data_IF_694339219537
#
_entry.id   IF_694339219537
#
_cell.length_a   1.000
_cell.length_b   1.000
_cell.length_c   1.000
_cell.angle_alpha   90.00
_cell.angle_beta   90.00
_cell.angle_gamma   90.00
#
_symmetry.space_group_name_H-M   'P 1'
#
loop_
_entity.id
_entity.type
_entity.pdbx_description
1 polymer ?
#
# COMPACT_ATOMS: atom_id res chain seq x y z
N UNK A 1 -33.50 14.91 62.00
CA UNK A 1 -32.41 14.37 61.59
C UNK A 1 -32.72 12.64 60.86
N UNK A 2 -33.90 12.29 61.04
CA UNK A 2 -34.72 10.83 60.87
C UNK A 2 -34.61 10.69 59.15
N UNK A 3 -35.28 11.74 58.44
CA UNK A 3 -35.50 12.07 56.94
C UNK A 3 -34.30 12.58 56.19
N UNK A 4 -33.13 12.97 56.45
CA UNK A 4 -31.99 12.96 55.60
C UNK A 4 -31.27 11.61 55.97
N UNK A 5 -31.51 10.57 56.72
CA UNK A 5 -31.15 9.37 56.36
C UNK A 5 -31.44 8.67 55.55
N UNK A 6 -33.00 8.90 55.61
CA UNK A 6 -33.63 7.86 54.30
C UNK A 6 -33.61 8.48 53.35
N UNK A 7 -33.02 9.68 52.75
CA UNK A 7 -32.51 10.02 51.84
C UNK A 7 -31.28 9.54 50.98
N UNK A 8 -30.26 9.43 52.00
CA UNK A 8 -28.47 8.89 51.98
C UNK A 8 -29.19 7.29 51.60
N UNK A 9 -29.67 6.72 52.13
CA UNK A 9 -29.93 5.39 52.02
C UNK A 9 -30.64 4.74 50.73
N UNK A 10 -31.80 5.74 50.07
CA UNK A 10 -31.88 5.91 48.55
C UNK A 10 -30.87 5.81 47.88
N UNK A 11 -30.22 6.69 48.22
CA UNK A 11 -29.07 7.46 47.15
C UNK A 11 -28.09 6.46 46.78
N UNK A 12 -27.84 5.74 47.74
CA UNK A 12 -26.83 4.30 47.65
C UNK A 12 -27.50 3.09 47.29
N UNK A 13 -28.86 3.06 47.26
CA UNK A 13 -29.45 1.70 46.41
C UNK A 13 -29.32 2.01 45.06
N UNK A 14 -29.34 3.18 44.00
CA UNK A 14 -29.72 3.85 43.22
C UNK A 14 -28.19 3.61 42.74
N UNK A 15 -26.89 3.64 43.29
CA UNK A 15 -25.51 3.05 43.02
C UNK A 15 -24.95 1.74 42.03
N UNK A 16 -25.83 0.97 42.77
CA UNK A 16 -25.81 -0.50 42.07
C UNK A 16 -26.44 -0.96 40.37
N UNK A 17 -27.10 -0.09 40.00
CA UNK A 17 -27.89 -0.62 38.62
C UNK A 17 -26.27 -0.78 37.36
N UNK A 18 -25.71 -2.00 37.18
CA UNK A 18 -25.04 -2.48 36.66
C UNK A 18 -24.09 -1.72 36.12
N UNK A 19 -23.03 -1.60 36.17
CA UNK A 19 -21.61 -1.57 35.82
C UNK A 19 -21.82 -3.04 34.88
N UNK A 20 -22.72 -2.71 33.76
CA UNK A 20 -22.41 -3.71 32.60
C UNK A 20 -20.65 -3.80 31.75
N UNK A 21 -19.81 -4.49 32.85
CA UNK A 21 -18.72 -4.91 32.15
C UNK A 21 -18.59 -5.04 30.62
N UNK A 22 -18.58 -4.00 29.58
CA UNK A 22 -18.76 -4.32 28.17
C UNK A 22 -17.91 -5.75 28.13
N UNK A 23 -18.43 -6.85 27.59
CA UNK A 23 -18.10 -7.76 27.13
C UNK A 23 -17.02 -7.26 26.48
N UNK A 24 -15.53 -8.12 27.15
CA UNK A 24 -14.25 -7.76 26.62
C UNK A 24 -14.43 -8.09 24.96
N UNK A 25 -14.54 -7.81 23.92
CA UNK A 25 -14.60 -8.20 22.53
C UNK A 25 -12.95 -8.26 21.93
N UNK A 26 -13.18 -9.72 21.73
CA UNK A 26 -11.60 -9.68 20.85
C UNK A 26 -11.72 -9.66 19.48
N UNK A 27 -10.52 -9.33 19.17
CA UNK A 27 -10.36 -9.02 17.30
C UNK A 27 -9.25 -9.52 16.85
N UNK A 28 -9.27 -10.15 16.31
CA UNK A 28 -8.15 -10.87 14.96
C UNK A 28 -7.67 -9.20 13.79
N UNK A 29 -6.32 -9.23 14.18
CA UNK A 29 -6.20 -7.75 13.24
C UNK A 29 -5.14 -8.35 12.46
N UNK A 30 -4.93 -7.63 11.00
CA UNK A 30 -4.26 -7.40 10.06
C UNK A 30 -4.38 -6.21 9.13
N UNK A 31 -2.85 -6.36 9.12
CA UNK A 31 -2.43 -5.25 8.20
C UNK A 31 -2.12 -5.41 6.98
N UNK A 32 -2.79 -4.39 5.73
CA UNK A 32 -2.37 -4.59 4.36
C UNK A 32 -1.80 -3.40 3.95
N UNK A 33 -0.52 -3.91 3.41
CA UNK A 33 0.66 -2.53 3.16
C UNK A 33 0.87 -2.48 1.71
N UNK A 34 1.78 -1.34 1.36
CA UNK A 34 1.57 -1.26 -0.15
C UNK A 34 3.19 -0.30 0.19
N UNK A 35 4.09 -0.87 -0.26
CA UNK A 35 5.56 0.04 -0.28
C UNK A 35 6.08 0.22 -2.02
N UNK A 36 6.71 1.30 -2.47
CA UNK A 36 7.48 1.59 -3.59
C UNK A 36 9.14 1.26 -2.81
N UNK A 37 9.81 0.17 -3.46
CA UNK A 37 10.67 -0.11 -2.80
C UNK A 37 12.32 0.77 -3.58
N UNK A 38 11.74 1.83 -4.66
CA UNK A 38 12.84 2.58 -5.33
C UNK A 38 13.98 1.81 -5.95
N UNK A 39 13.33 1.28 -6.97
CA UNK A 39 14.58 0.57 -8.02
C UNK A 39 15.08 -0.69 -6.95
N UNK A 40 14.86 -1.82 -6.25
CA UNK A 40 15.32 -2.70 -6.38
C UNK A 40 15.67 -3.71 -7.02
N UNK A 41 17.03 -3.76 -7.27
CA UNK A 41 17.11 -4.06 -8.93
C UNK A 41 18.24 -5.05 -8.00
N UNK A 42 18.47 -6.30 -9.00
CA UNK A 42 19.99 -7.01 -8.49
C UNK A 42 21.13 -6.47 -9.53
N UNK A 43 21.91 -7.37 -9.54
CA UNK A 43 23.82 -6.68 -9.75
C UNK A 43 24.02 -7.06 -11.34
N UNK A 44 23.06 -7.77 -12.12
CA UNK A 44 23.32 -8.70 -13.41
C UNK A 44 22.32 -7.81 -14.18
N UNK A 45 23.23 -7.68 -15.61
CA UNK A 45 22.41 -6.60 -16.55
C UNK A 45 21.21 -7.82 -16.98
N UNK A 46 20.52 -7.76 -17.29
CA UNK A 46 20.01 -8.29 -18.29
C UNK A 46 20.06 -7.57 -19.79
N UNK A 47 20.66 -8.11 -21.03
CA UNK A 47 20.97 -7.26 -22.27
C UNK A 47 19.39 -7.18 -22.90
N UNK A 48 18.23 -7.54 -22.77
CA UNK A 48 16.75 -7.32 -23.26
C UNK A 48 15.98 -6.56 -22.78
N UNK A 49 16.32 -5.84 -21.54
CA UNK A 49 15.98 -4.42 -20.71
C UNK A 49 17.13 -3.22 -20.65
N UNK A 50 16.34 -1.97 -20.38
CA UNK A 50 17.09 -0.94 -19.97
C UNK A 50 17.58 -0.75 -18.54
N UNK A 51 17.97 -1.83 -17.91
CA UNK A 51 18.25 -1.91 -16.60
C UNK A 51 19.05 -1.49 -16.03
N UNK A 52 20.52 -1.01 -16.88
CA UNK A 52 21.72 -0.54 -16.53
C UNK A 52 21.53 0.87 -16.38
N UNK A 53 20.20 1.80 -16.51
CA UNK A 53 19.53 2.88 -16.09
C UNK A 53 19.30 2.59 -14.79
N UNK A 54 19.19 1.48 -13.83
CA UNK A 54 18.89 1.63 -12.57
C UNK A 54 20.57 2.51 -11.69
N UNK A 55 20.14 2.86 -10.54
CA UNK A 55 20.68 3.12 -9.50
C UNK A 55 22.18 2.37 -9.41
N UNK A 56 22.07 0.88 -9.39
CA UNK A 56 22.48 0.04 -8.83
C UNK A 56 23.74 -0.41 -9.77
N UNK A 57 22.75 0.09 -11.17
CA UNK A 57 24.12 -0.60 -12.10
C UNK A 57 24.50 0.88 -12.80
N UNK A 58 24.42 1.83 -12.45
CA UNK A 58 25.18 3.13 -12.70
C UNK A 58 26.38 3.16 -12.07
N UNK A 59 26.71 2.18 -10.45
CA UNK A 59 27.43 2.10 -9.96
C UNK A 59 28.90 1.62 -10.24
N UNK A 60 29.43 1.89 -9.56
CA UNK A 60 31.56 1.61 -10.40
C UNK A 60 31.92 0.49 -9.43
N UNK A 61 30.85 0.77 -8.02
CA UNK A 61 31.74 -0.31 -6.75
C UNK A 61 30.92 -0.81 -6.02
N UNK A 62 31.27 -2.12 -5.59
CA UNK A 62 30.70 -2.76 -4.38
C UNK A 62 28.74 -2.99 -4.88
N UNK A 63 28.69 -3.41 -5.95
CA UNK A 63 27.33 -3.43 -6.25
C UNK A 63 26.40 -4.14 -5.35
N UNK A 64 27.15 -5.63 -5.43
CA UNK A 64 26.49 -6.40 -4.50
C UNK A 64 26.55 -6.17 -2.87
N UNK A 65 27.43 -5.41 -2.25
CA UNK A 65 27.45 -5.23 -1.00
C UNK A 65 26.31 -3.88 -0.72
N UNK A 66 26.22 -3.35 -1.72
CA UNK A 66 24.91 -2.31 -1.86
C UNK A 66 24.11 -3.18 -1.72
N UNK A 67 23.74 -4.16 -2.61
CA UNK A 67 22.40 -4.82 -2.94
C UNK A 67 21.80 -5.35 -2.05
N UNK A 68 22.55 -6.59 -0.71
CA UNK A 68 22.66 -6.71 -0.18
C UNK A 68 21.54 -6.22 1.00
N UNK A 69 22.60 -4.54 1.26
CA UNK A 69 22.04 -3.84 2.13
C UNK A 69 20.73 -2.84 1.98
N UNK A 70 20.12 -2.97 0.35
CA UNK A 70 18.93 -2.67 0.02
C UNK A 70 17.96 -3.18 0.36
N UNK A 71 18.41 -4.68 0.11
CA UNK A 71 17.60 -5.34 0.92
C UNK A 71 17.15 -6.02 2.16
N UNK A 72 18.29 -5.56 2.87
CA UNK A 72 17.90 -5.79 4.52
C UNK A 72 17.03 -4.67 4.92
N UNK A 73 17.64 -3.47 4.41
CA UNK A 73 17.03 -2.40 4.75
C UNK A 73 15.33 -2.28 4.42
N UNK A 74 14.85 -2.98 3.04
CA UNK A 74 13.38 -2.67 2.74
C UNK A 74 12.59 -3.57 3.62
N UNK A 75 13.53 -5.12 4.26
CA UNK A 75 12.90 -6.34 4.66
C UNK A 75 12.65 -5.88 6.39
N UNK A 76 13.68 -4.94 6.87
CA UNK A 76 13.18 -4.53 7.95
C UNK A 76 12.01 -3.54 8.28
N UNK A 77 11.96 -2.49 7.14
CA UNK A 77 10.43 -1.51 7.03
C UNK A 77 9.38 -2.39 6.81
N UNK A 78 9.59 -3.85 6.06
CA UNK A 78 8.25 -4.53 5.90
C UNK A 78 8.10 -4.65 7.59
N UNK A 79 9.10 -5.37 7.36
CA UNK A 79 8.71 -6.24 9.31
C UNK A 79 7.93 -5.50 10.10
N UNK A 80 8.24 -4.78 10.18
CA UNK A 80 7.67 -3.20 11.31
C UNK A 80 6.31 -2.49 10.89
N UNK A 81 5.96 -2.24 9.65
CA UNK A 81 4.39 -1.98 9.29
C UNK A 81 3.16 -3.04 9.80
N UNK A 82 3.00 -1.78 10.86
CA UNK A 82 1.36 -2.09 11.57
C UNK A 82 1.83 -2.24 12.89
N UNK A 83 3.37 -3.16 13.09
CA UNK A 83 3.02 -4.03 14.25
C UNK A 83 3.03 -3.53 15.56
N UNK A 84 2.61 -2.15 15.51
CA UNK A 84 2.65 -1.71 16.70
C UNK A 84 0.97 -2.49 17.27
N UNK A 85 0.22 -2.23 15.83
CA UNK A 85 -1.41 -2.69 16.32
C UNK A 85 -1.46 -4.03 15.99
N UNK A 86 -1.47 -4.90 15.52
CA UNK A 86 -1.48 -6.29 15.12
C UNK A 86 -0.33 -7.29 15.46
N UNK A 87 0.24 -7.06 15.81
CA UNK A 87 1.36 -7.09 16.73
C UNK A 87 2.14 -8.47 15.86
N UNK A 88 2.17 -8.34 14.13
CA UNK A 88 2.57 -9.26 12.81
C UNK A 88 2.82 -7.95 12.34
N UNK A 89 3.98 -8.48 11.52
CA UNK A 89 4.22 -7.64 9.67
C UNK A 89 2.87 -7.92 8.99
N UNK A 90 2.75 -7.08 7.71
CA UNK A 90 2.09 -6.99 6.59
C UNK A 90 1.37 -8.64 6.67
N UNK A 91 -0.17 -8.52 6.60
CA UNK A 91 -0.56 -9.97 6.39
C UNK A 91 -0.50 -10.18 4.81
N UNK A 92 -0.62 -9.04 3.84
CA UNK A 92 -0.79 -8.96 2.23
C UNK A 92 0.17 -7.02 2.44
N UNK A 93 1.43 -7.47 1.32
CA UNK A 93 1.64 -6.30 0.88
C UNK A 93 2.02 -6.32 -0.58
N UNK A 94 1.29 -5.29 -1.58
CA UNK A 94 1.84 -4.89 -2.51
C UNK A 94 3.10 -4.24 -2.46
N UNK A 95 4.30 -4.16 -4.02
CA UNK A 95 5.45 -3.33 -3.85
C UNK A 95 5.24 -2.98 -5.48
N UNK A 96 6.42 -1.93 -6.11
CA UNK A 96 6.58 -1.51 -6.77
C UNK A 96 7.51 -1.25 -6.53
N UNK A 97 8.55 -1.38 -8.57
CA UNK A 97 10.06 -0.83 -8.61
C UNK A 97 10.78 -2.45 -8.23
N UNK A 98 10.22 -3.13 -8.60
CA UNK A 98 11.19 -4.81 -8.19
C UNK A 98 11.24 -4.75 -9.75
N UNK A 99 12.72 -5.38 -9.91
CA UNK A 99 13.10 -5.65 -11.59
C UNK A 99 13.07 -6.90 -12.04
N UNK A 100 12.68 -7.90 -10.65
CA UNK A 100 12.28 -9.17 -11.26
C UNK A 100 11.80 -10.30 -9.69
N UNK A 101 11.87 -11.64 -10.05
CA UNK A 101 11.45 -12.50 -9.31
C UNK A 101 11.93 -12.58 -7.92
N UNK A 102 13.20 -12.89 -8.32
CA UNK A 102 14.62 -13.38 -7.65
C UNK A 102 14.87 -12.05 -6.58
N UNK A 103 14.93 -11.05 -6.83
CA UNK A 103 15.16 -9.72 -6.30
C UNK A 103 13.87 -9.92 -4.82
N UNK A 104 12.93 -10.25 -5.23
CA UNK A 104 11.48 -10.56 -4.28
C UNK A 104 12.21 -11.99 -2.69
N UNK A 105 12.36 -12.24 -3.90
CA UNK A 105 12.69 -13.87 -2.99
C UNK A 105 13.98 -14.00 -2.50
N UNK A 106 14.82 -12.84 -2.16
CA UNK A 106 15.65 -12.55 -1.13
C UNK A 106 15.14 -11.29 -0.34
N UNK A 107 14.42 -10.78 -0.86
CA UNK A 107 14.09 -9.94 -0.16
C UNK A 107 12.76 -10.57 1.65
N UNK A 108 11.91 -11.94 0.85
CA UNK A 108 11.62 -12.71 1.34
C UNK A 108 12.12 -13.34 2.21
N UNK A 109 13.70 -13.80 2.20
CA UNK A 109 14.43 -14.44 2.95
C UNK A 109 15.58 -13.81 4.13
N UNK A 110 15.23 -12.43 3.50
CA UNK A 110 15.94 -12.06 4.51
C UNK A 110 15.59 -12.22 6.43
N UNK A 111 16.38 -12.15 7.10
CA UNK A 111 16.47 -12.56 8.72
C UNK A 111 15.07 -11.87 9.46
N UNK A 112 14.76 -10.25 8.22
CA UNK A 112 13.59 -9.94 9.44
C UNK A 112 12.37 -10.20 8.78
N UNK A 113 12.19 -11.13 7.51
CA UNK A 113 11.09 -11.72 7.13
C UNK A 113 10.97 -12.98 6.97
N UNK A 114 12.09 -13.84 7.13
CA UNK A 114 11.98 -15.23 6.45
C UNK A 114 10.83 -16.48 7.44
N UNK A 115 10.59 -15.77 8.35
CA UNK A 115 9.82 -16.58 10.18
C UNK A 115 8.75 -16.03 9.84
N UNK A 116 8.07 -15.40 8.63
CA UNK A 116 6.82 -14.71 8.25
C UNK A 116 6.52 -15.53 7.30
N UNK A 117 7.11 -16.33 6.64
CA UNK A 117 7.14 -17.61 5.31
C UNK A 117 6.03 -16.77 3.96
N UNK A 118 6.73 -15.75 3.77
CA UNK A 118 6.32 -15.04 2.77
C UNK A 118 6.06 -15.67 1.56
N UNK A 119 4.75 -15.79 0.86
CA UNK A 119 4.45 -16.34 -0.64
C UNK A 119 4.56 -14.83 -1.77
N UNK A 120 5.05 -15.37 -2.95
CA UNK A 120 5.30 -14.16 -3.52
C UNK A 120 4.59 -14.57 -5.14
N UNK A 121 3.44 -13.10 -5.55
CA UNK A 121 3.01 -13.78 -6.95
C UNK A 121 3.65 -11.96 -7.67
N UNK A 122 4.67 -12.39 -8.94
CA UNK A 122 5.24 -11.52 -9.60
C UNK A 122 4.93 -11.89 -11.12
N UNK A 123 4.73 -10.55 -12.07
CA UNK A 123 4.70 -11.31 -13.21
C UNK A 123 5.78 -10.07 -13.98
N UNK A 124 6.72 -10.42 -15.16
CA UNK A 124 7.33 -9.42 -16.12
C UNK A 124 6.22 -8.54 -16.72
N UNK A 125 6.46 -7.11 -17.05
CA UNK A 125 5.47 -6.37 -17.78
C UNK A 125 6.10 -6.13 -18.37
N UNK A 126 5.45 -5.45 -20.04
CA UNK A 126 6.21 -4.70 -20.92
C UNK A 126 7.08 -3.44 -20.62
N UNK A 127 7.50 -2.87 -19.73
CA UNK A 127 7.74 -2.02 -19.19
C UNK A 127 9.69 -2.08 -19.69
N UNK A 128 10.32 -1.35 -20.63
CA UNK A 128 11.31 -1.12 -20.90
C UNK A 128 12.65 -0.93 -20.02
N UNK A 129 12.51 -0.48 -19.03
CA UNK A 129 13.40 -1.00 -18.05
C UNK A 129 13.66 -1.98 -17.50
N UNK A 130 12.50 -3.13 -17.13
CA UNK A 130 12.39 -4.20 -16.25
C UNK A 130 11.41 -3.98 -14.98
N UNK A 131 11.23 -2.24 -14.62
CA UNK A 131 10.49 -2.32 -13.83
C UNK A 131 8.90 -2.93 -13.58
N UNK A 132 8.96 -3.71 -12.53
CA UNK A 132 7.25 -4.22 -12.41
C UNK A 132 6.81 -4.24 -11.16
N UNK A 133 5.58 -4.47 -10.52
CA UNK A 133 4.63 -4.56 -9.82
C UNK A 133 4.67 -5.88 -8.48
N UNK A 134 5.04 -6.31 -7.40
CA UNK A 134 4.32 -7.34 -7.25
C UNK A 134 3.81 -7.61 -5.75
N UNK A 135 3.22 -8.83 -5.37
CA UNK A 135 2.81 -9.17 -4.07
C UNK A 135 3.06 -10.42 -3.00
N UNK A 136 3.56 -9.57 -1.86
CA UNK A 136 4.07 -10.70 -1.05
C UNK A 136 2.67 -11.28 0.38
N UNK A 137 2.65 -11.93 0.36
CA UNK A 137 1.94 -12.38 1.28
C UNK A 137 2.16 -13.49 2.34
N UNK A 138 1.89 -13.42 4.06
CA UNK A 138 2.30 -14.63 4.89
C UNK A 138 1.09 -15.55 4.19
N UNK A 139 1.71 -17.08 3.90
CA UNK A 139 1.26 -18.15 3.58
C UNK A 139 0.37 -18.31 4.56
N UNK A 140 0.66 -18.02 5.77
CA UNK A 140 -0.57 -18.79 6.55
C UNK A 140 -1.45 -18.03 7.15
N UNK A 141 -1.75 -16.56 6.64
CA UNK A 141 -3.33 -15.96 6.29
C UNK A 141 -3.55 -15.99 5.12
N UNK A 142 -2.97 -15.69 4.10
CA UNK A 142 -3.61 -15.56 3.03
C UNK A 142 -3.02 -16.71 1.88
N UNK A 143 -4.21 -17.24 1.28
CA UNK A 143 -4.35 -18.29 -0.06
C UNK A 143 -5.33 -17.68 -1.16
N UNK A 144 -3.56 -17.19 -2.26
CA UNK A 144 -4.31 -17.17 -3.63
C UNK A 144 -4.96 -18.29 -3.89
N UNK A 145 -5.86 -17.61 -5.00
CA UNK A 145 -7.12 -18.20 -5.65
C UNK A 145 -7.00 -18.05 -7.34
N UNK A 146 -7.02 -16.74 -7.43
CA UNK A 146 -6.19 -16.86 -8.57
C UNK A 146 -5.35 -15.18 -9.11
N UNK A 147 -4.93 -15.15 -9.88
CA UNK A 147 -3.78 -14.21 -10.08
C UNK A 147 -3.59 -13.52 -11.78
N UNK A 148 -3.92 -13.25 -12.21
CA UNK A 148 -3.69 -12.16 -13.56
C UNK A 148 -3.04 -11.15 -13.86
N UNK A 149 -1.92 -10.29 -14.46
CA UNK A 149 -1.51 -9.43 -14.92
C UNK A 149 -2.29 -8.98 -16.49
N UNK A 150 -2.11 -7.59 -15.98
CA UNK A 150 -3.21 -6.45 -16.88
C UNK A 150 -2.21 -5.23 -17.55
N UNK A 151 -1.96 -5.55 -19.00
CA UNK A 151 -1.32 -4.80 -19.34
C UNK A 151 -2.58 -3.00 -19.31
N UNK A 152 -1.71 -2.39 -19.76
CA UNK A 152 -1.35 -1.06 -19.76
C UNK A 152 -1.13 -0.55 -21.13
N UNK A 153 -2.28 -0.69 -22.18
CA UNK A 153 -2.48 -0.21 -23.59
C UNK A 153 -2.19 1.22 -23.83
N UNK A 154 -1.09 2.24 -24.04
CA UNK A 154 -1.70 3.62 -24.13
C UNK A 154 -0.38 3.79 -25.09
N UNK A 155 -0.31 5.32 -25.60
CA UNK A 155 0.39 6.05 -26.67
C UNK A 155 1.33 7.36 -26.37
N UNK A 156 2.46 7.74 -26.73
CA UNK A 156 2.42 9.29 -26.42
C UNK A 156 1.59 10.01 -27.32
N UNK A 157 1.16 11.25 -26.66
CA UNK A 157 0.05 11.87 -27.13
C UNK A 157 0.61 12.72 -28.50
N UNK A 158 2.41 12.74 -28.44
CA UNK A 158 2.62 14.03 -29.63
C UNK A 158 3.02 12.65 -30.73
N UNK A 159 4.05 11.75 -30.18
CA UNK A 159 4.62 10.88 -31.36
C UNK A 159 3.71 9.67 -31.27
N UNK A 160 2.62 9.78 -30.82
CA UNK A 160 1.81 8.37 -30.89
C UNK A 160 2.21 6.59 -31.40
N UNK A 161 3.45 7.01 -30.96
CA UNK A 161 4.22 5.86 -30.27
C UNK A 161 3.86 4.76 -29.25
N UNK A 162 3.87 4.03 -29.28
CA UNK A 162 3.23 3.17 -27.74
C UNK A 162 4.27 3.23 -27.07
N UNK A 163 3.71 3.06 -25.09
CA UNK A 163 4.34 3.86 -24.38
C UNK A 163 4.85 2.25 -23.58
N UNK A 164 5.45 1.94 -23.28
CA UNK A 164 5.73 0.72 -22.66
C UNK A 164 5.33 0.71 -20.92
N UNK A 165 4.89 0.37 -20.10
CA UNK A 165 5.00 0.51 -18.94
C UNK A 165 4.42 -0.55 -18.25
N UNK A 166 3.94 -0.60 -17.07
CA UNK A 166 3.77 -1.82 -16.20
C UNK A 166 2.52 -2.21 -16.37
N UNK A 167 2.41 -3.35 -15.82
CA UNK A 167 1.09 -3.84 -15.99
C UNK A 167 -0.05 -3.55 -14.45
N UNK A 168 -0.89 -3.73 -14.36
CA UNK A 168 -1.71 -4.17 -12.64
C UNK A 168 -1.66 -5.51 -13.04
N UNK A 169 -1.49 -5.84 -11.71
CA UNK A 169 -1.41 -7.02 -10.96
C UNK A 169 -2.61 -7.30 -10.28
N UNK A 170 -3.60 -8.20 -10.62
CA UNK A 170 -5.06 -8.36 -10.01
C UNK A 170 -4.87 -9.58 -9.23
N UNK A 171 -4.65 -10.06 -7.84
CA UNK A 171 -4.80 -11.05 -7.22
C UNK A 171 -6.03 -11.35 -6.07
N UNK A 172 -7.00 -12.33 -6.73
CA UNK A 172 -7.94 -13.03 -5.61
C UNK A 172 -8.08 -14.17 -4.85
N UNK A 173 -7.76 -13.91 -3.65
CA UNK A 173 -7.61 -15.44 -2.61
C UNK A 173 -8.61 -14.64 -1.34
N UNK A 174 -8.16 -16.03 -0.28
CA UNK A 174 -8.59 -16.08 0.91
C UNK A 174 -7.80 -15.43 1.98
N UNK A 175 -8.06 -13.99 2.72
CA UNK A 175 -7.73 -13.45 4.02
C UNK A 175 -8.19 -14.53 5.30
N UNK A 176 -7.38 -15.23 5.65
CA UNK A 176 -8.23 -16.13 6.97
C UNK A 176 -9.47 -16.49 6.41
N UNK A 177 -9.52 -16.98 5.78
CA UNK A 177 -10.83 -17.94 4.85
C UNK A 177 -11.85 -16.86 3.95
N UNK A 178 -11.56 -15.53 4.42
CA UNK A 178 -12.43 -14.56 3.74
C UNK A 178 -11.54 -14.15 2.27
N UNK A 179 -12.79 -14.39 1.36
CA UNK A 179 -12.43 -13.54 -0.10
C UNK A 179 -12.33 -12.21 -0.16
N UNK A 180 -11.17 -11.92 -1.06
CA UNK A 180 -10.59 -10.45 -0.88
C UNK A 180 -9.84 -10.41 -2.13
N UNK A 181 -9.98 -9.48 -2.85
CA UNK A 181 -9.24 -8.78 -3.72
C UNK A 181 -8.12 -7.73 -4.19
N UNK A 182 -7.15 -8.05 -4.23
CA UNK A 182 -5.89 -6.89 -4.49
C UNK A 182 -5.65 -6.66 -6.23
N UNK A 183 -5.62 -5.27 -6.05
CA UNK A 183 -5.33 -4.78 -7.15
C UNK A 183 -4.09 -3.74 -7.20
N UNK A 184 -2.48 -4.40 -7.55
CA UNK A 184 -1.43 -3.83 -6.87
C UNK A 184 -0.99 -3.05 -8.46
N UNK A 185 -0.57 -1.36 -8.37
CA UNK A 185 -0.42 -0.58 -9.37
C UNK A 185 1.30 -0.01 -8.87
N UNK A 186 1.36 0.49 -10.30
CA UNK A 186 2.61 1.73 -10.31
C UNK A 186 2.54 2.60 -11.53
N UNK A 187 1.37 3.68 -11.54
CA UNK A 187 1.52 4.05 -12.53
C UNK A 187 2.03 5.03 -13.23
N UNK A 188 1.95 5.49 -14.80
CA UNK A 188 3.20 6.47 -15.61
C UNK A 188 3.34 7.59 -14.69
N UNK A 189 4.33 7.60 -14.37
CA UNK A 189 5.41 8.69 -13.71
C UNK A 189 4.92 10.82 -14.51
N UNK A 190 5.42 11.33 -13.06
CA UNK A 190 4.93 12.86 -13.80
C UNK A 190 5.85 13.25 -14.80
N UNK A 191 6.76 12.61 -15.82
CA UNK A 191 7.58 12.83 -16.61
C UNK A 191 6.94 13.81 -17.44
N UNK A 192 7.75 15.07 -17.54
CA UNK A 192 7.09 15.73 -18.47
C UNK A 192 6.43 17.06 -17.96
N UNK A 193 6.01 16.82 -16.95
CA UNK A 193 4.96 17.38 -16.07
C UNK A 193 3.71 16.69 -15.60
N UNK A 194 2.81 17.12 -14.52
CA UNK A 194 1.88 16.32 -14.37
C UNK A 194 0.75 16.63 -15.56
N UNK A 195 0.72 18.10 -15.94
CA UNK A 195 -0.43 17.99 -17.35
C UNK A 195 -0.07 17.02 -18.32
N UNK A 196 1.10 17.69 -18.94
CA UNK A 196 1.57 16.35 -20.19
C UNK A 196 1.51 14.95 -19.55
N UNK A 197 1.44 14.61 -18.74
CA UNK A 197 1.36 13.16 -18.65
C UNK A 197 0.42 12.26 -17.77
N UNK A 198 -0.42 13.41 -17.46
CA UNK A 198 -1.83 13.23 -17.08
C UNK A 198 -2.98 12.03 -18.17
N UNK A 199 -3.03 12.21 -19.19
CA UNK A 199 -3.53 11.36 -20.04
C UNK A 199 -3.38 9.99 -19.87
N UNK A 200 -2.09 9.66 -19.59
CA UNK A 200 -1.37 8.24 -19.41
C UNK A 200 -2.15 7.68 -17.91
N UNK A 201 -1.88 8.35 -17.19
CA UNK A 201 -2.69 8.25 -15.74
C UNK A 201 -4.35 7.74 -15.62
N UNK A 202 -4.75 8.70 -16.14
CA UNK A 202 -6.02 8.55 -16.45
C UNK A 202 -6.37 7.18 -17.03
N UNK A 203 -5.54 6.75 -18.14
CA UNK A 203 -6.03 5.52 -18.73
C UNK A 203 -5.49 4.47 -17.75
N UNK A 204 -4.34 4.40 -16.87
CA UNK A 204 -4.38 3.45 -16.08
C UNK A 204 -5.36 3.66 -14.74
N UNK A 205 -5.94 4.79 -14.61
CA UNK A 205 -7.33 4.60 -13.86
C UNK A 205 -8.26 4.06 -14.47
N UNK A 206 -8.74 4.13 -16.11
CA UNK A 206 -9.97 2.92 -16.65
C UNK A 206 -9.54 2.15 -16.23
N UNK A 207 -8.49 1.53 -16.24
CA UNK A 207 -7.93 0.20 -16.31
C UNK A 207 -8.49 -0.07 -15.03
N UNK A 208 -7.98 0.04 -13.77
CA UNK A 208 -8.01 -0.19 -12.59
C UNK A 208 -9.62 -0.19 -12.50
N UNK A 209 -10.09 0.62 -12.97
CA UNK A 209 -11.85 0.92 -12.62
C UNK A 209 -12.34 -0.52 -13.48
N UNK A 210 -12.07 -0.53 -14.63
CA UNK A 210 -12.80 -2.13 -15.31
C UNK A 210 -12.43 -3.50 -14.25
N UNK A 211 -11.28 -3.33 -13.82
CA UNK A 211 -11.03 -4.32 -13.22
C UNK A 211 -11.65 -4.57 -11.64
N UNK A 212 -12.41 -3.62 -11.11
CA UNK A 212 -13.13 -3.33 -10.23
C UNK A 212 -14.75 -3.52 -10.23
N UNK A 213 -14.87 -3.09 -11.90
CA UNK A 213 -16.30 -3.24 -12.03
C UNK A 213 -16.75 -4.45 -12.70
N UNK A 214 -15.48 -5.13 -13.15
CA UNK A 214 -15.73 -6.39 -13.35
C UNK A 214 -15.93 -7.34 -12.15
N UNK A 215 -14.92 -7.47 -11.31
CA UNK A 215 -15.19 -8.00 -10.00
C UNK A 215 -16.65 -8.06 -9.46
N UNK A 216 -17.05 -6.67 -9.14
CA UNK A 216 -18.66 -6.11 -8.73
C UNK A 216 -19.73 -6.42 -9.10
N UNK A 217 -19.41 -7.07 -10.65
CA UNK A 217 -20.45 -7.62 -11.46
C UNK A 217 -20.43 -9.39 -11.18
N UNK A 218 -19.86 -9.57 -10.68
CA UNK A 218 -19.84 -10.81 -10.33
C UNK A 218 -20.45 -10.96 -9.12
N UNK A 219 -19.88 -10.22 -7.65
CA UNK A 219 -20.03 -10.00 -6.32
C UNK A 219 -20.11 -8.31 -6.22
N UNK A 220 -21.41 -7.89 -6.16
CA UNK A 220 -21.77 -6.74 -5.71
C UNK A 220 -21.13 -6.04 -3.89
N UNK A 221 -21.08 -6.86 -3.66
CA UNK A 221 -20.11 -6.85 -2.23
C UNK A 221 -18.84 -7.69 -2.02
N UNK A 222 -18.14 -7.68 -3.57
CA UNK A 222 -16.70 -7.90 -3.07
C UNK A 222 -15.56 -7.21 -2.86
N UNK A 223 -14.53 -7.20 -1.22
CA UNK A 223 -14.08 -6.47 -1.02
C UNK A 223 -13.07 -6.34 -1.52
N UNK A 224 -12.52 -5.31 -2.34
CA UNK A 224 -11.70 -4.89 -3.50
C UNK A 224 -10.37 -3.62 -2.89
N UNK A 225 -9.46 -4.43 -2.75
CA UNK A 225 -8.58 -3.26 -2.31
C UNK A 225 -7.53 -2.29 -3.36
N UNK A 226 -7.33 -1.64 -3.80
CA UNK A 226 -6.67 -1.11 -5.21
C UNK A 226 -5.25 -0.04 -4.21
N UNK A 227 -4.44 -0.95 -4.58
CA UNK A 227 -3.30 -0.71 -4.09
C UNK A 227 -1.76 0.30 -4.93
N UNK A 228 -1.02 0.77 -4.99
CA UNK A 228 -0.04 1.35 -5.71
C UNK A 228 0.70 2.80 -5.25
N UNK A 229 1.43 3.04 -6.15
CA UNK A 229 2.28 4.20 -6.11
C UNK A 229 1.36 4.87 -7.78
N UNK A 230 0.14 5.21 -7.11
CA UNK A 230 -0.52 6.14 -8.51
C UNK A 230 0.38 7.34 -9.57
N UNK A 231 1.04 7.93 -8.46
CA UNK A 231 1.78 9.10 -9.28
C UNK A 231 0.85 9.89 -9.17
N UNK A 232 -0.16 10.11 -8.20
CA UNK A 232 -1.03 11.10 -8.40
C UNK A 232 -1.81 11.05 -6.66
N UNK A 233 -2.02 12.47 -6.66
CA UNK A 233 -2.48 12.87 -5.28
C UNK A 233 -4.27 12.09 -4.89
N UNK A 234 -4.54 11.73 -3.83
CA UNK A 234 -6.08 11.60 -3.48
C UNK A 234 -7.36 12.45 -4.20
N UNK A 235 -6.74 13.41 -4.65
CA UNK A 235 -7.43 14.75 -5.52
C UNK A 235 -7.61 15.34 -6.93
N UNK A 236 -6.84 14.30 -6.95
CA UNK A 236 -6.68 14.49 -9.12
C UNK A 236 -7.30 13.32 -9.49
N UNK A 237 -7.82 13.96 -10.83
CA UNK A 237 -8.80 13.67 -11.67
C UNK A 237 -8.48 12.01 -11.76
N UNK A 238 -7.48 11.31 -11.96
CA UNK A 238 -7.80 9.70 -12.27
C UNK A 238 -8.26 9.15 -10.82
N UNK A 239 -8.06 9.71 -9.56
CA UNK A 239 -8.77 9.18 -8.44
C UNK A 239 -9.81 9.87 -7.98
N UNK A 240 -10.35 11.02 -8.23
CA UNK A 240 -11.63 11.80 -8.04
C UNK A 240 -12.47 11.43 -9.14
N UNK A 241 -12.05 11.49 -10.10
CA UNK A 241 -13.38 11.66 -11.27
C UNK A 241 -13.50 10.11 -12.18
N UNK A 242 -12.46 9.46 -12.66
CA UNK A 242 -11.94 8.40 -13.10
C UNK A 242 -12.62 7.43 -11.80
N UNK A 243 -11.83 6.97 -11.18
CA UNK A 243 -12.28 5.91 -9.74
C UNK A 243 -13.40 6.05 -8.92
N UNK A 244 -13.92 7.78 -8.52
CA UNK A 244 -14.71 8.12 -8.05
C UNK A 244 -14.58 7.76 -6.38
N UNK A 245 -13.49 7.67 -6.13
CA UNK A 245 -12.84 7.42 -4.87
C UNK A 245 -13.60 8.49 -4.09
N UNK A 246 -14.27 8.03 -2.82
CA UNK A 246 -15.03 8.99 -1.78
C UNK A 246 -14.76 8.93 -0.17
N UNK A 247 -13.99 10.44 0.01
CA UNK A 247 -13.32 10.66 1.48
C UNK A 247 -13.77 10.43 2.73
N UNK A 248 -15.57 10.62 2.23
CA UNK A 248 -16.43 10.24 3.48
C UNK A 248 -16.84 9.06 3.46
N UNK A 249 -17.03 8.27 4.93
CA UNK A 249 -17.37 6.54 4.39
C UNK A 249 -19.09 6.85 4.04
N UNK A 250 -19.59 7.74 4.85
CA UNK A 250 -21.34 7.64 4.30
C UNK A 250 -21.72 8.21 2.84
N UNK A 251 -20.50 8.79 2.35
CA UNK A 251 -20.76 8.78 0.70
C UNK A 251 -20.41 7.49 -0.15
N UNK A 252 -20.11 6.79 0.35
CA UNK A 252 -19.50 5.82 -0.08
C UNK A 252 -20.68 4.86 -0.78
N UNK A 253 -21.26 5.17 -1.63
CA UNK A 253 -22.65 3.96 -2.54
C UNK A 253 -21.92 2.44 -2.55
N UNK A 254 -23.11 1.96 -2.96
CA UNK A 254 -22.97 0.62 -3.76
C UNK A 254 -22.13 0.48 -4.53
N UNK A 255 -21.34 -0.52 -4.36
CA UNK A 255 -20.13 -0.54 -5.49
C UNK A 255 -19.37 0.71 -5.54
N UNK A 256 -19.06 1.72 -4.44
CA UNK A 256 -18.27 2.77 -4.28
C UNK A 256 -17.05 2.16 -3.61
N UNK A 257 -16.14 2.87 -3.83
CA UNK A 257 -14.78 3.20 -3.62
C UNK A 257 -14.65 4.25 -2.55
N UNK A 258 -14.08 3.64 -1.43
CA UNK A 258 -13.85 4.54 -0.07
C UNK A 258 -11.98 4.76 0.09
N UNK A 259 -11.41 6.21 0.03
CA UNK A 259 -10.53 6.49 -0.36
C UNK A 259 -9.41 6.95 1.51
N UNK A 260 -9.34 6.16 2.19
CA UNK A 260 -8.71 7.15 3.58
C UNK A 260 -7.47 7.79 3.16
N UNK A 261 -7.08 7.68 2.56
CA UNK A 261 -5.45 8.67 1.97
C UNK A 261 -6.44 10.00 1.61
N UNK A 262 -7.11 10.67 1.47
CA UNK A 262 -7.62 11.45 1.11
C UNK A 262 -7.39 12.72 2.31
N UNK A 263 -7.70 11.86 3.52
CA UNK A 263 -7.72 12.36 4.68
C UNK A 263 -6.16 12.75 5.48
N UNK A 264 -5.50 11.43 4.74
CA UNK A 264 -4.03 11.95 5.41
C UNK A 264 -3.79 12.99 4.67
N UNK A 265 -3.91 12.98 3.54
CA UNK A 265 -3.42 14.28 2.57
C UNK A 265 -3.96 15.78 3.14
N UNK A 266 -5.07 16.00 3.67
CA UNK A 266 -5.71 17.03 4.28
C UNK A 266 -5.26 17.15 5.44
N UNK A 267 -4.28 16.47 6.18
CA UNK A 267 -3.54 16.56 7.08
C UNK A 267 -1.95 17.14 6.98
N UNK A 268 -1.94 17.54 5.46
CA UNK A 268 -0.54 17.95 5.38
C UNK A 268 0.48 16.52 5.05
N UNK A 269 0.03 15.25 5.13
CA UNK A 269 1.00 13.95 4.98
C UNK A 269 0.65 13.86 3.98
N UNK A 270 2.15 13.36 3.21
CA UNK A 270 2.40 12.68 2.16
C UNK A 270 3.61 11.74 1.99
N UNK A 271 3.77 10.63 1.21
CA UNK A 271 4.75 9.77 0.99
C UNK A 271 5.81 9.89 0.32
N UNK A 272 5.85 10.85 -0.82
CA UNK A 272 6.78 11.19 -1.60
C UNK A 272 6.91 13.16 -1.12
N UNK A 273 8.28 13.72 -1.43
CA UNK A 273 8.44 14.88 -1.47
C UNK A 273 9.59 15.21 -2.50
N UNK A 274 9.34 16.39 -3.13
CA UNK A 274 9.94 16.90 -4.25
C UNK A 274 9.64 18.70 -4.36
N UNK A 275 10.73 19.23 -4.46
CA UNK A 275 10.61 20.56 -4.00
C UNK A 275 9.81 21.56 -3.23
N UNK A 276 10.06 20.71 -2.04
CA UNK A 276 9.32 21.71 -0.77
C UNK A 276 8.20 21.55 -1.10
N UNK A 277 7.63 20.41 -1.68
CA UNK A 277 5.78 19.72 -1.75
C UNK A 277 5.88 18.08 -1.76
N UNK A 278 4.91 17.92 -0.61
CA UNK A 278 4.46 17.12 -0.40
C UNK A 278 3.40 16.26 -1.56
N UNK A 279 3.49 14.97 -1.69
CA UNK A 279 2.51 14.33 -2.50
C UNK A 279 2.45 12.68 -1.69
N UNK A 280 0.90 12.59 -1.90
CA UNK A 280 0.75 11.17 -1.11
C UNK A 280 -0.06 10.32 -2.66
N UNK A 281 1.52 9.86 -3.49
CA UNK A 281 1.20 8.85 -4.44
C UNK A 281 0.78 7.19 -4.09
N UNK A 282 1.39 7.03 -3.08
CA UNK A 282 1.07 5.60 -2.48
C UNK A 282 0.12 5.69 -1.67
N UNK A 283 -1.19 4.96 -2.32
CA UNK A 283 -2.67 5.02 -1.77
C UNK A 283 -3.00 3.22 -1.65
N UNK A 284 -3.54 3.51 -0.36
CA UNK A 284 -4.42 1.90 -0.38
C UNK A 284 -5.79 2.46 -0.15
N UNK A 285 -6.62 2.16 -1.44
CA UNK A 285 -8.17 2.59 -1.25
C UNK A 285 -9.11 0.99 -1.47
N UNK A 286 -10.42 1.15 -0.92
CA UNK A 286 -11.31 -0.11 -1.18
C UNK A 286 -12.91 -0.08 -1.15
N UNK A 287 -13.22 -1.45 -1.57
CA UNK A 287 -14.71 -0.92 -1.90
C UNK A 287 -15.78 -0.62 -0.71
N UNK A 288 -16.73 -0.40 -0.57
CA UNK A 288 -17.85 -0.08 0.44
C UNK A 288 -18.26 -1.23 1.56
N UNK A 289 -18.01 -2.92 1.06
CA UNK A 289 -18.29 -3.56 2.09
C UNK A 289 -17.26 -4.06 2.91
N UNK A 290 -16.36 -3.18 3.16
CA UNK A 290 -15.17 -3.14 4.21
C UNK A 290 -15.35 -1.51 5.34
N UNK A 291 -16.22 -1.30 5.00
CA UNK A 291 -16.85 -0.40 5.71
C UNK A 291 -18.49 -0.44 7.04
N UNK A 292 -18.58 -1.38 6.56
CA UNK A 292 -19.85 -1.72 7.43
C UNK A 292 -19.56 -1.90 8.67
N UNK A 293 -21.15 -1.94 10.04
CA UNK A 293 -20.27 -2.06 11.16
C UNK A 293 -20.55 -3.49 11.67
N UNK A 294 -20.80 -4.65 11.07
CA UNK A 294 -20.91 -5.66 11.24
C UNK A 294 -19.28 -6.37 11.62
N UNK A 295 -19.10 -6.39 12.48
CA UNK A 295 -17.63 -7.11 12.33
C UNK A 295 -17.39 -9.14 12.77
N UNK A 296 -18.71 -9.12 12.22
CA UNK A 296 -18.16 -11.07 11.82
C UNK A 296 -16.83 -10.87 10.99
N UNK A 297 -17.12 -10.08 9.98
CA UNK A 297 -15.41 -10.19 8.36
C UNK A 297 -15.35 -9.37 9.00
N UNK A 298 -14.04 -9.14 7.87
CA UNK A 298 -13.17 -8.10 7.95
C UNK A 298 -13.43 -6.67 7.57
N UNK A 299 -13.20 -5.72 8.54
CA UNK A 299 -13.59 -4.36 8.33
C UNK A 299 -12.22 -3.46 8.86
N UNK A 300 -12.83 -2.26 7.47
CA UNK A 300 -11.32 -1.20 8.00
C UNK A 300 -11.43 -0.89 9.36
N UNK A 301 -10.33 -0.77 10.24
CA UNK A 301 -10.33 0.16 11.40
C UNK A 301 -9.56 1.40 11.06
N UNK A 302 -7.84 1.40 10.46
CA UNK A 302 -7.37 2.80 10.25
C UNK A 302 -6.72 2.36 9.34
N UNK A 303 -6.19 3.72 8.89
CA UNK A 303 -5.13 3.47 7.74
C UNK A 303 -3.92 4.71 8.07
N UNK A 304 -2.60 4.34 8.01
CA UNK A 304 -1.39 5.35 7.84
C UNK A 304 -0.28 5.22 6.76
N UNK A 305 0.46 6.25 7.14
CA UNK A 305 1.58 6.33 6.58
C UNK A 305 2.85 5.67 7.69
N UNK A 306 3.42 4.83 6.68
CA UNK A 306 4.59 4.35 8.02
C UNK A 306 5.96 5.04 7.93
N UNK A 307 6.28 5.93 8.36
CA UNK A 307 7.14 6.97 8.63
C UNK A 307 8.27 7.29 9.55
N UNK A 308 8.49 5.91 10.17
CA UNK A 308 9.32 6.10 11.56
C UNK A 308 10.65 6.92 11.34
N UNK A 309 11.15 7.76 12.17
CA UNK A 309 12.22 8.43 12.27
C UNK A 309 13.32 8.24 11.29
N UNK A 310 13.88 6.59 11.89
CA UNK A 310 15.22 5.86 10.89
C UNK A 310 14.55 6.18 9.19
N UNK A 311 13.57 6.71 8.43
CA UNK A 311 13.10 6.67 7.57
C UNK A 311 13.25 8.03 6.54
N UNK A 312 13.70 9.04 7.48
CA UNK A 312 13.62 10.41 7.22
C UNK A 312 15.05 11.13 7.47
N UNK A 313 15.15 12.17 6.56
CA UNK A 313 16.52 12.83 6.48
C UNK A 313 16.39 13.33 7.55
N UNK A 314 17.29 13.49 8.70
CA UNK A 314 17.49 14.56 9.87
C UNK A 314 18.38 15.82 9.86
N UNK A 315 18.67 15.84 9.04
CA UNK A 315 19.92 17.25 8.62
C UNK A 315 19.47 17.75 7.14
N UNK A 316 19.72 18.68 7.05
CA UNK A 316 20.56 19.25 5.39
C UNK A 316 19.00 20.06 4.46
N UNK A 317 19.47 19.91 3.30
CA UNK A 317 18.63 20.33 2.57
C UNK A 317 16.96 19.68 2.56
N UNK A 318 17.31 17.83 3.00
CA UNK A 318 16.50 17.32 2.42
C UNK A 318 15.29 17.08 3.98
N UNK A 319 15.60 17.61 5.01
CA UNK A 319 15.43 17.41 6.44
C UNK A 319 14.06 17.27 6.08
N UNK A 320 13.62 15.92 6.80
CA UNK A 320 11.77 15.52 6.94
C UNK A 320 11.39 14.75 5.98
N UNK A 321 12.19 14.82 4.71
CA UNK A 321 11.74 14.12 3.29
C UNK A 321 12.43 12.36 3.72
N UNK A 322 11.94 11.45 2.70
CA UNK A 322 11.93 10.39 3.02
C UNK A 322 13.55 9.60 2.53
N UNK A 323 14.12 9.23 3.42
CA UNK A 323 15.78 8.76 3.44
C UNK A 323 15.58 7.42 2.48
N UNK A 324 15.87 8.28 0.69
CA UNK A 324 15.77 7.45 -0.09
C UNK A 324 17.30 6.75 -0.40
N UNK A 325 17.38 5.46 -1.22
CA UNK A 325 18.71 4.52 -1.09
C UNK A 325 19.46 5.04 -1.65
N UNK A 326 19.68 6.18 -3.03
CA UNK A 326 20.25 6.23 -3.96
C UNK A 326 19.82 7.78 -3.93
N UNK A 327 21.55 8.23 -4.06
CA UNK A 327 21.76 10.02 -4.35
C UNK A 327 22.65 10.12 -4.92
N UNK A 328 23.18 11.21 -5.88
CA UNK A 328 24.51 11.72 -6.19
C UNK A 328 25.49 10.72 -6.58
N UNK A 329 24.68 9.79 -7.35
CA UNK A 329 25.52 8.33 -7.94
C UNK A 329 26.40 7.43 -6.82
N UNK A 330 25.79 7.64 -5.75
CA UNK A 330 25.49 6.20 -5.08
C UNK A 330 24.75 5.72 -3.56
N UNK A 331 24.62 5.00 -3.27
CA UNK A 331 24.15 4.77 -1.85
C UNK A 331 24.39 5.40 -0.99
N UNK A 332 22.85 5.41 -0.29
CA UNK A 332 22.97 6.75 1.02
C UNK A 332 23.51 6.28 2.22
N UNK A 333 22.97 4.65 2.20
CA UNK A 333 22.51 4.04 3.68
C UNK A 333 21.09 3.96 3.52
N UNK A 334 19.94 4.63 2.81
CA UNK A 334 19.01 4.60 2.94
C UNK A 334 18.01 3.53 2.57
N UNK A 335 16.42 4.31 2.39
CA UNK A 335 15.44 3.27 2.08
C UNK A 335 14.62 3.39 1.02
N UNK A 336 13.82 4.11 1.09
CA UNK A 336 13.11 4.78 -0.42
C UNK A 336 12.85 6.11 -0.33
N UNK A 337 12.77 6.57 -1.55
CA UNK A 337 12.37 7.84 -1.42
C UNK A 337 11.06 8.67 -1.36
N UNK A 338 9.82 6.92 -1.29
CA UNK A 338 8.53 6.51 -0.28
C UNK A 338 8.59 6.39 1.01
N UNK A 339 7.54 6.69 1.89
CA UNK A 339 7.27 6.32 2.83
C UNK A 339 6.31 5.00 1.89
N UNK A 340 6.47 3.93 3.01
CA UNK A 340 5.06 2.89 2.64
C UNK A 340 3.75 3.31 3.67
N UNK A 341 2.64 2.84 3.02
CA UNK A 341 1.36 2.92 3.45
C UNK A 341 0.57 2.09 4.18
N UNK A 342 -0.47 1.91 4.68
CA UNK A 342 -0.89 0.78 5.22
C UNK A 342 -2.39 1.41 5.82
N UNK A 343 -3.46 -0.08 5.69
CA UNK A 343 -4.39 -0.03 6.46
C UNK A 343 -4.72 -1.37 7.56
N UNK A 344 -5.26 -1.14 8.43
CA UNK A 344 -5.67 -1.73 9.26
C UNK A 344 -7.20 -2.69 8.97
N UNK A 345 -6.94 -4.14 9.40
CA UNK A 345 -8.47 -4.73 9.35
C UNK A 345 -8.71 -5.29 10.50
N UNK A 346 -9.85 -4.99 11.16
CA UNK A 346 -10.40 -6.10 12.21
C UNK A 346 -11.34 -6.71 11.81
N UNK A 347 -11.52 -8.01 12.88
CA UNK A 347 -12.70 -9.22 12.88
C UNK A 347 -12.90 -9.31 14.02
N UNK A 348 -14.02 -9.43 14.83
CA UNK A 348 -14.82 -10.19 15.60
C UNK A 348 -14.31 -11.46 16.20
N UNK A 349 -14.30 -12.02 17.20
CA UNK A 349 -13.77 -13.26 17.25
C UNK A 349 -13.95 -13.58 18.66
N UNK A 350 -14.99 -14.94 18.42
CA UNK A 350 -15.42 -15.54 19.67
C UNK A 350 -14.59 -16.24 20.72
#
# INVERSE_FOLDING_TARGET
MRTLKICLTILCLFGLVGVNAQEKRNFKIHTVAFYNLENLFDTINNPLKFDEASPIMEMNFDRGGVYKKKVRNMARVISEIGKDVSNNSPAVIGVSEIENRDVMEDLANDPHLIQKDYGIIHYESPDARGIDVGLMYQKSLFVPLSKSSHELVIYDDLTRDRVLTRDQLLVSGKLDGELVHFIVNHWPSRSGGEARSRSKRIAAAKLSKRLVDSLQAIDPYAKIFIMGDLNDNPTNTSVKDILKAERKKEKVKLKGIYNPMENLQKKGLGTNAWRDGWSLFDQIMFTKPLLEKDYSSFRFYKAGIFNKNYLTNKRGRWKGYPLRSFADGGFTNGFSDHFPVYVTLIKEVN
#
